data_IF_005468355734
#
_entry.id   IF_005468355734
#
_cell.length_a   1.000
_cell.length_b   1.000
_cell.length_c   1.000
_cell.angle_alpha   90.00
_cell.angle_beta   90.00
_cell.angle_gamma   90.00
#
_symmetry.space_group_name_H-M   'P 1'
#
loop_
_entity.id
_entity.type
_entity.pdbx_description
1 polymer ?
#
# COMPACT_ATOMS: atom_id res chain seq x y z
N UNK A 1 42.77 -43.97 53.33
CA UNK A 1 43.24 -42.65 53.16
C UNK A 1 42.40 -42.07 51.41
N UNK A 2 41.57 -40.95 51.75
CA UNK A 2 40.90 -40.68 50.68
C UNK A 2 39.96 -41.05 49.12
N UNK A 3 38.85 -40.86 49.77
CA UNK A 3 37.64 -40.85 48.84
C UNK A 3 37.44 -39.64 47.80
N UNK A 4 37.70 -40.69 46.63
CA UNK A 4 37.51 -39.26 45.51
C UNK A 4 36.04 -39.29 45.05
N UNK A 5 35.38 -38.26 44.85
CA UNK A 5 34.25 -38.41 44.65
C UNK A 5 34.49 -37.75 43.18
N UNK A 6 33.94 -38.47 41.95
CA UNK A 6 33.82 -38.31 40.77
C UNK A 6 32.17 -36.85 40.51
N UNK A 7 32.98 -36.03 40.41
CA UNK A 7 31.55 -35.64 39.70
C UNK A 7 31.96 -34.97 37.75
N UNK A 8 30.25 -36.18 38.01
CA UNK A 8 30.40 -36.03 36.69
C UNK A 8 29.76 -35.13 35.81
N UNK A 9 30.50 -33.93 34.65
CA UNK A 9 29.38 -32.80 34.80
C UNK A 9 28.90 -33.28 33.38
N UNK A 10 27.45 -33.32 33.53
CA UNK A 10 26.43 -33.32 32.37
C UNK A 10 26.59 -32.22 31.65
N UNK A 11 27.58 -31.92 30.90
CA UNK A 11 27.35 -31.09 29.56
C UNK A 11 26.33 -31.22 28.22
N UNK A 12 24.57 -30.37 28.81
CA UNK A 12 23.94 -30.53 27.71
C UNK A 12 24.23 -29.67 27.06
N UNK A 13 25.52 -30.17 26.21
CA UNK A 13 25.62 -29.22 24.68
C UNK A 13 23.79 -29.16 24.13
N UNK A 14 23.07 -28.26 24.09
CA UNK A 14 22.12 -27.93 23.51
C UNK A 14 23.04 -27.35 22.11
N UNK A 15 23.03 -28.50 20.89
CA UNK A 15 23.27 -28.12 19.37
C UNK A 15 21.74 -26.98 19.20
N UNK A 16 22.22 -26.18 19.01
CA UNK A 16 21.28 -25.24 18.25
C UNK A 16 21.02 -25.61 16.77
N UNK A 17 20.93 -26.34 16.26
CA UNK A 17 20.43 -26.28 14.73
C UNK A 17 19.92 -24.91 14.44
N UNK A 18 20.66 -24.11 14.32
CA UNK A 18 20.57 -22.76 13.17
C UNK A 18 19.98 -23.65 11.84
N UNK A 19 18.95 -24.35 11.67
CA UNK A 19 18.57 -24.40 10.21
C UNK A 19 19.02 -23.16 9.74
N UNK A 20 19.78 -22.84 8.62
CA UNK A 20 19.58 -21.56 7.92
C UNK A 20 18.22 -21.22 7.06
N UNK A 21 17.16 -20.90 7.08
CA UNK A 21 16.15 -20.85 6.44
C UNK A 21 16.71 -19.69 5.70
N UNK A 22 16.91 -19.91 4.39
CA UNK A 22 16.76 -18.96 3.65
C UNK A 22 15.52 -18.05 3.40
N UNK A 23 16.36 -16.80 2.87
CA UNK A 23 15.20 -15.54 2.70
C UNK A 23 13.60 -16.03 2.62
N UNK A 24 13.14 -16.41 3.72
CA UNK A 24 11.50 -16.62 4.08
C UNK A 24 11.10 -15.25 3.99
N UNK A 25 10.33 -14.32 3.39
CA UNK A 25 9.64 -13.44 3.75
C UNK A 25 8.76 -13.69 5.21
N UNK A 26 9.39 -12.68 6.08
CA UNK A 26 8.70 -12.38 7.49
C UNK A 26 7.43 -12.34 7.16
N UNK A 27 6.34 -12.57 7.37
CA UNK A 27 5.11 -13.15 7.35
C UNK A 27 4.53 -11.84 8.59
N UNK A 28 3.17 -10.52 8.19
CA UNK A 28 2.96 -10.09 9.04
C UNK A 28 1.97 -9.29 8.34
N UNK A 29 0.97 -8.90 9.57
CA UNK A 29 -0.51 -7.97 9.31
C UNK A 29 -0.13 -6.78 8.47
N UNK A 30 -0.45 -6.54 7.38
CA UNK A 30 -0.38 -5.37 6.47
C UNK A 30 -1.92 -4.43 6.39
N UNK A 31 -1.64 -3.25 6.53
CA UNK A 31 -3.42 -2.81 6.23
C UNK A 31 -3.26 -2.73 4.89
N UNK A 32 -4.65 -2.80 4.21
CA UNK A 32 -5.42 -3.13 2.76
C UNK A 32 -5.42 -1.77 2.09
N UNK A 33 -4.81 -1.51 1.05
CA UNK A 33 -5.09 -0.04 0.01
C UNK A 33 -5.64 -0.79 -1.51
N UNK A 34 -6.67 0.34 -1.68
CA UNK A 34 -6.73 0.56 -2.60
C UNK A 34 -6.39 1.75 -3.54
N UNK A 35 -5.98 1.77 -4.83
CA UNK A 35 -5.97 3.08 -5.13
C UNK A 35 -6.39 3.32 -6.69
N UNK A 36 -7.12 4.65 -7.11
CA UNK A 36 -8.14 4.98 -7.89
C UNK A 36 -7.29 6.40 -8.21
N UNK A 37 -7.69 6.98 -9.53
CA UNK A 37 -7.15 8.13 -10.25
C UNK A 37 -8.33 8.48 -10.41
N UNK A 38 -8.29 9.91 -10.44
CA UNK A 38 -8.92 10.81 -11.32
C UNK A 38 -8.34 11.45 -12.23
N UNK A 39 -9.20 11.04 -13.81
CA UNK A 39 -8.86 11.62 -15.14
C UNK A 39 -9.63 12.16 -15.53
N UNK A 40 -9.38 13.43 -15.70
CA UNK A 40 -9.85 14.76 -16.30
C UNK A 40 -9.86 14.56 -17.94
N UNK A 41 -10.93 14.53 -18.60
CA UNK A 41 -11.25 14.27 -19.93
C UNK A 41 -10.59 15.51 -20.70
N UNK A 42 -9.96 15.38 -21.73
CA UNK A 42 -9.27 16.39 -22.20
C UNK A 42 -8.35 17.11 -22.22
N UNK A 43 -7.72 16.71 -20.82
CA UNK A 43 -6.61 17.66 -20.16
C UNK A 43 -4.82 17.06 -20.84
N UNK A 44 -4.15 17.73 -21.06
CA UNK A 44 -3.16 17.61 -21.56
C UNK A 44 -2.41 16.57 -20.54
N UNK A 45 -1.68 15.39 -21.41
CA UNK A 45 -1.52 14.29 -20.55
C UNK A 45 -2.27 13.17 -19.79
N UNK A 46 -3.34 13.66 -19.83
CA UNK A 46 -4.16 13.10 -18.85
C UNK A 46 -4.63 11.33 -19.17
N UNK A 47 -4.53 10.64 -20.58
CA UNK A 47 -4.39 9.47 -20.72
C UNK A 47 -3.00 8.39 -20.30
N UNK A 48 -2.30 9.21 -20.63
CA UNK A 48 -0.34 8.77 -20.79
C UNK A 48 -0.26 9.01 -19.34
N UNK A 49 -0.66 10.05 -18.45
CA UNK A 49 -0.98 9.19 -16.90
C UNK A 49 -1.85 8.40 -16.63
N UNK A 50 -2.80 8.30 -17.08
CA UNK A 50 -3.78 7.45 -16.69
C UNK A 50 -3.37 5.51 -17.04
N UNK A 51 -2.60 5.41 -18.33
CA UNK A 51 -1.96 5.02 -18.93
C UNK A 51 -0.57 4.08 -17.89
N UNK A 52 -0.25 5.28 -16.92
CA UNK A 52 1.05 4.94 -16.37
C UNK A 52 0.47 4.59 -15.10
N UNK A 53 -0.29 4.82 -14.56
CA UNK A 53 -0.99 4.88 -13.33
C UNK A 53 -1.52 3.52 -13.20
N UNK A 54 -2.21 3.44 -13.97
CA UNK A 54 -2.99 1.48 -14.27
C UNK A 54 -1.59 0.77 -14.12
N UNK A 55 -0.28 0.84 -14.21
CA UNK A 55 1.11 0.34 -14.16
C UNK A 55 1.90 0.15 -13.00
N UNK A 56 1.70 0.96 -12.31
CA UNK A 56 1.80 1.34 -11.03
C UNK A 56 1.46 0.21 -9.91
N UNK A 57 2.47 -0.28 -9.40
CA UNK A 57 2.10 -1.46 -8.26
C UNK A 57 2.06 -0.29 -7.30
N UNK A 58 0.75 -1.52 -6.30
CA UNK A 58 0.83 -1.43 -4.71
C UNK A 58 1.79 -1.40 -4.09
N UNK A 59 1.65 -0.57 -3.30
CA UNK A 59 3.65 -0.21 -2.03
C UNK A 59 3.44 -1.23 -1.42
N UNK A 60 4.94 -1.57 -1.41
CA UNK A 60 4.95 -2.91 -0.52
C UNK A 60 4.56 -3.14 0.83
N UNK A 61 4.40 -2.41 1.30
CA UNK A 61 3.81 -1.82 2.49
C UNK A 61 2.38 -2.65 2.99
N UNK A 62 1.11 -2.46 1.80
CA UNK A 62 0.36 -2.70 1.75
C UNK A 62 0.11 -3.96 1.01
N UNK A 63 -0.93 -4.36 1.59
CA UNK A 63 -1.83 -5.35 0.94
C UNK A 63 -2.60 -4.67 -0.57
N UNK A 64 -2.49 -5.29 -1.54
CA UNK A 64 -3.33 -5.03 -3.00
C UNK A 64 -4.74 -5.45 -2.29
N UNK A 65 -5.27 -4.52 -2.15
CA UNK A 65 -6.85 -4.45 -2.52
C UNK A 65 -7.86 -3.10 -3.78
N UNK A 66 -6.90 -3.57 -5.08
CA UNK A 66 -7.66 -3.07 -5.71
C UNK A 66 -9.03 -3.60 -6.90
N UNK A 67 -10.15 -2.90 -6.69
CA UNK A 67 -11.05 -3.20 -6.95
C UNK A 67 -11.07 -3.36 -8.74
N UNK A 68 -12.01 -3.84 -9.81
CA UNK A 68 -11.64 -3.68 -11.34
C UNK A 68 -11.79 -2.23 -11.67
N UNK A 69 -12.12 -1.33 -11.03
CA UNK A 69 -12.80 0.26 -11.60
C UNK A 69 -11.28 0.79 -10.96
N UNK A 70 -10.21 1.13 -11.29
CA UNK A 70 -9.29 1.96 -11.25
C UNK A 70 -9.40 3.63 -11.64
N UNK A 71 -10.14 3.97 -12.03
CA UNK A 71 -10.29 5.26 -12.92
C UNK A 71 -11.54 5.98 -12.87
N UNK A 72 -11.60 7.24 -12.08
CA UNK A 72 -13.09 8.12 -12.30
C UNK A 72 -12.90 8.86 -13.12
N UNK A 73 -13.69 9.02 -13.99
CA UNK A 73 -13.72 10.42 -14.91
C UNK A 73 -14.60 11.10 -14.68
N UNK A 74 -13.93 12.71 -15.03
CA UNK A 74 -14.37 14.04 -14.70
C UNK A 74 -14.63 14.96 -16.29
N UNK A 75 -15.29 15.67 -15.93
CA UNK A 75 -14.90 16.77 -17.23
C UNK A 75 -14.66 18.17 -16.74
N UNK A 76 -14.54 17.98 -15.21
CA UNK A 76 -14.21 19.39 -14.45
C UNK A 76 -12.41 19.39 -14.77
N UNK A 77 -12.25 20.54 -14.92
CA UNK A 77 -10.84 21.02 -14.82
C UNK A 77 -10.12 20.40 -13.54
N UNK A 78 -10.29 21.10 -12.75
CA UNK A 78 -10.65 20.67 -11.45
C UNK A 78 -11.41 20.45 -10.54
N UNK A 79 -11.18 19.64 -9.64
CA UNK A 79 -12.11 19.11 -8.73
C UNK A 79 -12.50 20.50 -7.23
N UNK A 80 -13.51 20.07 -7.29
CA UNK A 80 -14.04 20.94 -5.93
C UNK A 80 -13.28 20.73 -4.52
N UNK A 81 -13.28 21.91 -4.09
CA UNK A 81 -12.82 21.76 -2.87
C UNK A 81 -13.38 21.26 -1.37
N UNK A 82 -14.38 20.74 -1.63
CA UNK A 82 -15.01 19.25 -0.38
C UNK A 82 -15.57 17.84 -1.69
N UNK A 83 -14.35 17.48 -2.51
CA UNK A 83 -14.44 16.40 -3.04
C UNK A 83 -15.72 15.93 -3.28
N UNK A 84 -16.91 16.35 -3.37
CA UNK A 84 -18.16 15.82 -3.46
C UNK A 84 -18.48 15.13 -4.36
N UNK A 85 -17.73 15.14 -5.86
CA UNK A 85 -18.01 14.07 -6.63
C UNK A 85 -16.87 12.61 -6.16
N UNK A 86 -16.16 12.81 -5.22
CA UNK A 86 -15.35 11.37 -5.00
C UNK A 86 -16.08 10.66 -4.26
N UNK A 87 -17.12 11.40 -3.33
CA UNK A 87 -17.71 10.50 -2.27
C UNK A 87 -18.97 10.21 -2.92
N UNK A 88 -19.98 11.04 -3.93
CA UNK A 88 -20.36 10.69 -5.00
C UNK A 88 -20.70 9.49 -5.98
N UNK A 89 -18.76 9.37 -6.49
CA UNK A 89 -18.97 7.98 -7.23
C UNK A 89 -18.28 6.96 -6.33
N UNK A 90 -18.37 7.12 -4.91
CA UNK A 90 -17.70 6.12 -4.46
C UNK A 90 -18.73 5.46 -4.07
N UNK A 91 -19.92 6.43 -3.04
CA UNK A 91 -21.43 5.75 -3.19
C UNK A 91 -22.35 5.21 -3.80
N UNK A 92 -22.15 5.74 -5.63
CA UNK A 92 -23.24 5.65 -6.27
C UNK A 92 -22.20 4.20 -7.44
N UNK A 93 -21.19 3.49 -7.00
CA UNK A 93 -20.34 2.43 -7.46
C UNK A 93 -20.50 1.63 -6.49
N UNK A 94 -20.76 2.17 -4.87
CA UNK A 94 -20.83 1.27 -3.72
C UNK A 94 -19.43 0.26 -3.26
N UNK A 95 -18.43 1.51 -3.52
CA UNK A 95 -17.37 1.29 -3.57
C UNK A 95 -17.00 0.13 -2.04
N UNK A 96 -17.03 0.89 -1.23
CA UNK A 96 -17.13 0.15 0.33
C UNK A 96 -18.06 -1.30 0.66
N UNK A 97 -18.66 -1.66 -0.12
CA UNK A 97 -19.23 -2.79 -0.01
C UNK A 97 -18.57 -3.84 -1.19
N UNK A 98 -18.01 -3.63 -2.19
CA UNK A 98 -17.24 -4.25 -3.38
C UNK A 98 -16.12 -4.34 -2.49
N UNK A 99 -15.67 -3.37 -1.56
CA UNK A 99 -14.29 -3.89 -0.79
C UNK A 99 -14.68 -4.85 0.65
N UNK A 100 -15.67 -4.88 1.39
CA UNK A 100 -16.12 -5.92 1.94
C UNK A 100 -16.28 -6.94 0.97
N UNK A 101 -16.96 -6.96 -0.07
CA UNK A 101 -17.04 -8.61 -0.61
C UNK A 101 -15.46 -8.68 -1.49
N UNK A 102 -14.66 -8.26 -1.28
CA UNK A 102 -13.39 -8.56 -1.79
C UNK A 102 -12.46 -9.44 -0.75
N UNK A 103 -12.84 -8.75 0.95
CA UNK A 103 -12.60 -9.47 1.69
C UNK A 103 -13.26 -11.16 2.04
N UNK A 104 -14.03 -11.08 1.78
CA UNK A 104 -14.77 -12.67 1.67
C UNK A 104 -14.93 -13.22 0.63
N UNK A 105 -14.13 -12.62 -0.15
CA UNK A 105 -14.08 -13.69 -1.71
C UNK A 105 -15.23 -13.68 -2.29
N UNK A 106 -16.10 -12.43 -2.27
CA UNK A 106 -17.77 -13.01 -2.38
C UNK A 106 -17.79 -13.49 -4.25
N UNK A 107 -18.49 -14.37 -4.23
CA UNK A 107 -18.71 -14.28 -6.02
C UNK A 107 -20.03 -13.57 -6.18
N UNK A 108 -19.52 -12.70 -7.40
CA UNK A 108 -20.41 -11.60 -7.88
C UNK A 108 -21.90 -12.28 -8.71
N UNK A 109 -21.81 -13.24 -8.71
CA UNK A 109 -23.26 -13.76 -9.81
C UNK A 109 -24.26 -14.81 -8.49
N UNK A 110 -23.42 -15.62 -7.95
CA UNK A 110 -24.19 -16.21 -7.25
C UNK A 110 -24.21 -15.57 -5.39
N UNK A 111 -23.21 -14.98 -4.97
CA UNK A 111 -22.93 -14.02 -3.59
C UNK A 111 -22.50 -14.94 -2.43
N UNK A 112 -21.98 -16.27 -2.81
CA UNK A 112 -21.60 -17.37 -1.65
C UNK A 112 -20.45 -16.58 -1.25
N UNK A 113 -19.42 -16.54 -0.54
CA UNK A 113 -18.75 -16.15 0.35
C UNK A 113 -17.62 -16.68 0.54
N UNK A 114 -16.13 -16.73 1.06
CA UNK A 114 -15.55 -17.12 1.73
C UNK A 114 -14.06 -17.00 2.67
N UNK A 115 -13.81 -16.86 3.33
CA UNK A 115 -12.75 -16.21 4.46
C UNK A 115 -11.11 -16.22 4.31
N UNK A 116 -11.08 -17.39 3.31
CA UNK A 116 -9.25 -17.29 2.56
C UNK A 116 -8.43 -16.27 2.52
N UNK A 117 -9.21 -15.08 2.09
CA UNK A 117 -8.49 -14.07 2.23
C UNK A 117 -8.13 -12.90 3.35
N UNK A 118 -9.31 -13.20 4.48
CA UNK A 118 -9.34 -13.03 6.00
C UNK A 118 -7.78 -14.05 6.72
N UNK A 119 -8.14 -15.05 6.15
CA UNK A 119 -7.05 -15.81 6.57
C UNK A 119 -5.56 -15.54 6.88
N UNK A 120 -5.50 -15.78 5.24
CA UNK A 120 -4.05 -15.10 4.72
C UNK A 120 -3.77 -14.34 5.40
N UNK A 121 -4.35 -13.06 5.18
CA UNK A 121 -3.95 -11.67 5.76
C UNK A 121 -3.99 -11.40 7.11
N UNK A 122 -4.52 -11.97 8.24
CA UNK A 122 -4.52 -12.44 9.53
C UNK A 122 -3.66 -13.38 10.37
N UNK A 123 -3.15 -13.88 9.14
CA UNK A 123 -1.46 -15.14 9.71
C UNK A 123 -2.54 -16.41 10.41
N UNK A 124 -3.25 -16.51 9.97
CA UNK A 124 -4.13 -17.59 11.36
C UNK A 124 -4.02 -19.00 10.50
N UNK A 125 -3.90 -20.19 11.57
CA UNK A 125 -3.15 -21.28 11.23
C UNK A 125 -4.22 -22.09 10.17
N UNK A 126 -4.38 -22.03 9.55
CA UNK A 126 -5.99 -22.60 8.29
C UNK A 126 -6.40 -23.88 9.57
N UNK A 127 -5.67 -24.66 9.78
CA UNK A 127 -6.50 -25.99 10.17
C UNK A 127 -6.65 -25.96 11.43
N UNK A 128 -6.75 -24.86 12.66
CA UNK A 128 -7.14 -24.63 13.43
C UNK A 128 -8.64 -23.45 13.13
N UNK A 129 -8.84 -22.95 12.96
CA UNK A 129 -9.26 -21.66 12.45
C UNK A 129 -10.68 -22.55 11.30
N UNK A 130 -10.41 -23.75 10.40
CA UNK A 130 -10.97 -24.29 10.16
C UNK A 130 -11.97 -25.65 10.25
N UNK A 131 -11.41 -25.78 11.78
CA UNK A 131 -12.11 -26.84 12.59
C UNK A 131 -12.98 -25.80 13.53
N UNK A 132 -12.53 -24.74 13.69
CA UNK A 132 -13.20 -23.90 14.52
C UNK A 132 -14.90 -23.73 13.52
N UNK A 133 -14.75 -22.89 12.23
CA UNK A 133 -15.58 -22.74 11.44
C UNK A 133 -16.73 -24.16 11.27
N UNK A 134 -15.37 -25.19 10.95
CA UNK A 134 -16.72 -26.37 10.53
C UNK A 134 -17.51 -27.04 11.86
N UNK A 135 -17.17 -26.39 12.62
CA UNK A 135 -17.92 -26.98 14.15
C UNK A 135 -19.49 -26.02 13.57
N UNK A 136 -18.95 -24.80 13.30
CA UNK A 136 -20.08 -23.84 13.54
C UNK A 136 -20.56 -23.59 14.92
N UNK A 137 -19.74 -23.83 15.69
CA UNK A 137 -19.67 -23.07 16.68
C UNK A 137 -19.82 -21.19 16.99
N UNK A 138 -20.81 -20.80 17.94
CA UNK A 138 -20.75 -18.89 18.01
C UNK A 138 -19.37 -19.24 18.02
N UNK A 139 -18.16 -19.39 18.99
CA UNK A 139 -17.18 -18.95 19.22
C UNK A 139 -16.03 -18.82 18.03
N UNK A 140 -16.82 -19.66 16.91
CA UNK A 140 -15.44 -19.87 15.04
C UNK A 140 -15.76 -18.47 14.78
N UNK A 141 -17.44 -18.11 15.10
CA UNK A 141 -18.12 -16.53 14.16
C UNK A 141 -17.26 -15.40 15.13
N UNK A 142 -17.30 -15.64 16.48
CA UNK A 142 -16.44 -14.39 17.25
C UNK A 142 -15.01 -14.15 16.73
N UNK A 143 -14.25 -15.79 16.77
CA UNK A 143 -12.74 -15.42 15.86
C UNK A 143 -13.08 -15.08 15.12
N UNK A 144 -13.70 -14.89 13.60
CA UNK A 144 -13.34 -14.11 12.69
C UNK A 144 -14.37 -12.77 12.71
N UNK A 145 -15.16 -12.75 13.67
CA UNK A 145 -15.74 -11.21 13.56
C UNK A 145 -14.28 -10.35 14.60
N UNK A 146 -13.82 -10.70 15.57
CA UNK A 146 -12.56 -9.99 16.56
C UNK A 146 -11.34 -9.84 15.18
N UNK A 147 -11.15 -10.82 14.62
CA UNK A 147 -10.31 -11.18 13.49
C UNK A 147 -10.36 -10.24 12.67
N UNK A 148 -11.37 -10.01 11.94
CA UNK A 148 -11.72 -9.23 10.75
C UNK A 148 -12.16 -7.73 11.15
N UNK A 149 -12.60 -7.54 12.51
CA UNK A 149 -12.17 -6.04 13.05
C UNK A 149 -11.44 -5.44 12.77
N UNK A 150 -9.92 -5.45 13.09
CA UNK A 150 -9.01 -4.91 12.92
C UNK A 150 -8.33 -5.48 11.76
N UNK A 151 -8.36 -6.19 10.58
CA UNK A 151 -7.90 -6.22 9.59
C UNK A 151 -9.06 -5.76 8.52
N UNK A 152 -9.95 -5.75 8.10
CA UNK A 152 -10.83 -5.35 7.40
C UNK A 152 -10.98 -3.62 7.80
N UNK A 153 -10.80 -3.55 8.73
CA UNK A 153 -10.97 -1.87 9.64
C UNK A 153 -9.82 -1.17 8.73
N UNK A 154 -8.64 -2.03 8.91
CA UNK A 154 -7.07 -1.43 8.20
C UNK A 154 -7.24 -1.37 6.99
N UNK A 155 -8.35 -0.91 6.21
CA UNK A 155 -8.52 -1.43 5.23
C UNK A 155 -8.87 0.32 4.25
N UNK A 156 -7.58 1.01 3.43
CA UNK A 156 -8.00 1.98 2.55
C UNK A 156 -8.18 2.45 1.04
N UNK A 157 -8.65 3.52 0.49
CA UNK A 157 -9.16 3.83 -0.41
C UNK A 157 -8.34 5.22 -0.56
N UNK A 158 -7.39 5.09 -1.61
CA UNK A 158 -6.86 6.53 -1.65
C UNK A 158 -7.17 7.07 -3.65
N UNK A 159 -7.81 8.20 -3.62
CA UNK A 159 -8.66 8.65 -4.87
C UNK A 159 -7.08 9.72 -5.32
N UNK A 160 -6.45 9.89 -6.28
CA UNK A 160 -5.40 10.58 -6.85
C UNK A 160 -5.97 11.64 -7.81
N UNK A 161 -5.64 12.35 -7.69
CA UNK A 161 -5.91 13.89 -8.63
C UNK A 161 -4.25 14.25 -9.46
N UNK A 162 -4.11 13.65 -10.11
CA UNK A 162 -2.56 13.57 -10.78
C UNK A 162 -3.17 14.62 -12.26
N UNK A 163 -2.28 15.94 -11.78
CA UNK A 163 -2.35 17.17 -12.87
C UNK A 163 -0.96 17.45 -12.95
N UNK A 164 -0.94 16.99 -14.84
CA UNK A 164 0.40 18.28 -15.16
C UNK A 164 0.09 19.52 -15.00
N UNK A 165 1.14 20.03 -14.67
CA UNK A 165 1.90 21.50 -14.87
C UNK A 165 2.90 21.50 -16.32
N UNK A 166 2.54 23.11 -16.61
CA UNK A 166 3.36 23.24 -17.81
C UNK A 166 3.95 24.61 -16.87
N UNK A 167 5.61 24.55 -16.89
CA UNK A 167 6.16 25.81 -16.44
C UNK A 167 6.63 26.55 -17.35
N UNK A 168 6.49 26.43 -18.71
CA UNK A 168 7.17 27.15 -20.15
C UNK A 168 6.74 28.52 -19.85
N UNK A 169 6.04 29.14 -19.08
CA UNK A 169 5.72 30.63 -19.07
C UNK A 169 7.02 31.12 -19.21
N UNK A 170 8.01 30.83 -19.72
CA UNK A 170 9.36 31.69 -19.91
C UNK A 170 10.12 30.71 -21.15
N UNK A 171 9.77 30.36 -21.65
CA UNK A 171 10.95 29.52 -22.64
C UNK A 171 9.83 28.55 -23.44
N UNK A 172 10.00 29.01 -24.86
CA UNK A 172 9.50 28.47 -26.24
C UNK A 172 9.11 27.03 -26.30
N UNK A 173 8.96 26.05 -25.35
CA UNK A 173 8.60 24.49 -25.91
C UNK A 173 7.79 24.25 -26.36
N UNK A 174 6.14 24.99 -26.54
CA UNK A 174 5.21 24.64 -26.61
C UNK A 174 4.80 23.62 -28.03
N UNK A 175 5.59 23.39 -28.94
CA UNK A 175 5.60 22.34 -30.15
C UNK A 175 5.53 21.51 -30.43
N UNK A 176 6.55 21.00 -29.30
CA UNK A 176 7.05 19.11 -29.15
C UNK A 176 6.48 18.65 -28.57
N UNK A 177 5.78 18.97 -27.50
CA UNK A 177 5.32 17.90 -26.51
C UNK A 177 3.85 17.02 -27.33
N UNK A 178 3.07 17.90 -28.08
CA UNK A 178 2.09 17.14 -28.68
C UNK A 178 2.65 16.36 -30.11
N UNK A 179 3.32 16.54 -30.36
CA UNK A 179 3.48 15.53 -31.90
C UNK A 179 4.00 14.26 -31.08
N UNK A 180 5.05 13.99 -30.17
CA UNK A 180 5.99 12.91 -29.85
C UNK A 180 4.92 11.80 -29.10
N UNK A 181 4.26 11.85 -28.59
CA UNK A 181 3.62 10.97 -27.88
C UNK A 181 1.87 10.56 -28.61
N UNK A 182 1.65 11.93 -29.43
CA UNK A 182 0.78 10.65 -30.61
C UNK A 182 1.12 9.53 -31.41
N UNK A 183 2.06 9.23 -31.68
CA UNK A 183 2.78 8.40 -32.64
C UNK A 183 2.46 7.20 -31.81
N UNK A 184 3.20 7.08 -30.29
CA UNK A 184 2.94 6.02 -29.46
C UNK A 184 1.99 5.78 -28.54
N UNK A 185 1.06 6.27 -29.02
CA UNK A 185 -0.64 5.50 -28.68
C UNK A 185 -0.93 5.03 -29.76
N UNK A 186 -0.57 5.63 -30.81
CA UNK A 186 -1.14 4.85 -32.06
C UNK A 186 -0.76 3.67 -32.42
N UNK A 187 0.66 3.15 -32.11
CA UNK A 187 1.22 1.56 -32.15
C UNK A 187 0.21 0.76 -31.20
N UNK A 188 -0.31 1.28 -30.40
CA UNK A 188 -0.89 0.04 -29.12
C UNK A 188 -2.20 0.56 -29.32
N UNK A 189 -3.24 1.04 -30.21
CA UNK A 189 -4.57 1.24 -29.76
C UNK A 189 -5.07 0.87 -31.54
N UNK A 190 -4.25 1.40 -32.24
CA UNK A 190 -4.74 0.97 -33.83
C UNK A 190 -5.47 2.06 -34.20
N UNK A 191 -5.65 3.26 -33.64
CA UNK A 191 -6.37 4.37 -33.90
C UNK A 191 -5.34 5.08 -34.99
N UNK A 192 -5.78 5.64 -35.68
CA UNK A 192 -5.04 6.73 -36.51
C UNK A 192 -5.63 8.02 -37.12
N UNK A 193 -6.22 8.72 -35.79
CA UNK A 193 -6.62 10.12 -36.01
C UNK A 193 -5.44 11.22 -35.61
N UNK A 194 -4.12 10.68 -35.62
CA UNK A 194 -3.12 11.60 -35.14
C UNK A 194 -1.51 11.79 -36.13
N UNK A 195 -1.67 11.40 -37.21
CA UNK A 195 -0.62 11.27 -38.07
C UNK A 195 -0.61 12.49 -38.85
N UNK A 196 0.26 13.66 -38.50
CA UNK A 196 0.87 14.52 -38.96
C UNK A 196 2.11 14.77 -38.71
N UNK A 197 2.82 14.00 -39.05
CA UNK A 197 5.00 14.03 -39.23
C UNK A 197 4.92 14.99 -40.03
N UNK A 198 6.20 15.67 -39.26
CA UNK A 198 6.98 16.89 -39.49
C UNK A 198 8.25 16.82 -38.48
N UNK A 199 9.48 15.94 -38.59
CA UNK A 199 10.51 16.45 -37.56
C UNK A 199 10.89 17.13 -36.53
N UNK A 200 10.81 16.20 -35.67
CA UNK A 200 11.69 16.89 -34.36
C UNK A 200 11.84 16.06 -33.38
N UNK A 201 13.26 14.86 -33.62
CA UNK A 201 13.66 13.98 -32.41
C UNK A 201 14.44 14.67 -31.42
N UNK A 202 14.67 15.93 -31.48
CA UNK A 202 15.22 17.46 -30.52
C UNK A 202 14.47 17.63 -29.74
N UNK A 203 13.14 18.26 -30.08
CA UNK A 203 12.16 19.33 -29.39
C UNK A 203 11.48 18.33 -28.68
N UNK A 204 11.47 16.79 -28.81
CA UNK A 204 10.75 15.67 -28.00
C UNK A 204 11.61 15.88 -26.52
N UNK A 205 13.03 15.56 -26.46
CA UNK A 205 13.71 15.17 -25.61
C UNK A 205 13.68 16.61 -24.29
N UNK A 206 13.67 18.21 -25.41
CA UNK A 206 13.47 19.11 -24.66
C UNK A 206 12.59 19.07 -23.54
N UNK A 207 11.34 19.04 -24.00
CA UNK A 207 9.63 19.07 -23.37
C UNK A 207 9.85 17.92 -22.49
N UNK A 208 10.28 16.87 -22.12
CA UNK A 208 10.41 16.12 -21.03
C UNK A 208 11.09 16.41 -19.38
N UNK A 209 12.22 17.20 -19.87
CA UNK A 209 12.93 17.50 -18.80
C UNK A 209 12.34 18.00 -17.83
N UNK A 210 11.55 19.09 -18.19
CA UNK A 210 10.07 19.87 -17.03
C UNK A 210 9.26 19.05 -16.79
N UNK A 211 8.90 17.74 -17.05
CA UNK A 211 7.63 17.30 -16.63
C UNK A 211 7.43 17.17 -15.25
N UNK A 212 6.10 17.73 -14.97
CA UNK A 212 6.40 17.30 -13.45
C UNK A 212 5.03 17.74 -13.20
N UNK A 213 4.46 16.97 -12.09
CA UNK A 213 2.64 16.64 -11.75
C UNK A 213 2.32 17.02 -10.46
N UNK A 214 1.53 17.83 -10.25
CA UNK A 214 0.75 17.97 -8.95
C UNK A 214 0.18 16.64 -8.92
N UNK A 215 -0.20 16.88 -7.27
CA UNK A 215 -1.07 14.72 -6.73
C UNK A 215 -1.61 15.85 -5.79
N UNK A 216 -3.24 16.10 -6.03
CA UNK A 216 -3.80 15.45 -4.49
C UNK A 216 -4.22 14.09 -4.03
N UNK A 217 -3.96 13.65 -2.68
CA UNK A 217 -4.59 12.28 -2.53
C UNK A 217 -5.09 12.64 -1.82
N UNK A 218 -7.00 12.11 -1.70
CA UNK A 218 -7.69 11.73 -0.90
C UNK A 218 -7.67 10.35 -0.19
N UNK A 219 -7.79 10.49 1.30
CA UNK A 219 -7.46 9.17 2.23
C UNK A 219 -8.77 9.07 2.76
N UNK A 220 -9.26 7.73 2.41
CA UNK A 220 -10.61 7.48 3.34
C UNK A 220 -10.30 5.93 4.00
N UNK A 221 -10.77 5.58 4.98
CA UNK A 221 -11.22 4.16 5.40
C UNK A 221 -12.57 3.85 5.31
N UNK A 222 -12.38 2.40 5.46
CA UNK A 222 -13.37 2.03 5.42
C UNK A 222 -14.22 1.41 7.02
N UNK A 223 -15.09 1.89 7.01
CA UNK A 223 -16.00 1.96 7.98
C UNK A 223 -16.10 0.48 9.13
N UNK A 224 -15.61 -0.72 9.72
CA UNK A 224 -15.95 -1.95 9.88
C UNK A 224 -15.98 -1.42 11.77
N UNK A 225 -17.14 -1.13 12.07
CA UNK A 225 -17.42 -0.84 13.25
C UNK A 225 -18.04 -2.68 13.94
N UNK A 226 -18.03 -3.06 15.10
CA UNK A 226 -18.67 -4.16 15.66
C UNK A 226 -20.44 -4.07 15.23
N UNK A 227 -21.03 -3.15 14.87
CA UNK A 227 -22.53 -3.20 14.29
C UNK A 227 -22.17 -3.44 12.81
N UNK A 228 -21.69 -2.83 11.91
CA UNK A 228 -20.98 -3.50 10.80
C UNK A 228 -20.79 -4.72 10.60
N UNK A 229 -19.81 -5.64 11.11
CA UNK A 229 -19.31 -6.47 10.91
C UNK A 229 -20.66 -7.55 11.51
N UNK A 230 -21.08 -7.12 12.91
CA UNK A 230 -22.49 -8.05 13.11
C UNK A 230 -23.76 -8.27 12.63
N UNK A 231 -23.97 -7.03 11.74
CA UNK A 231 -24.89 -7.52 10.41
C UNK A 231 -24.71 -8.06 9.67
N UNK A 232 -22.89 -7.97 9.00
CA UNK A 232 -22.43 -8.48 8.18
C UNK A 232 -22.38 -10.10 8.08
N UNK A 233 -21.81 -10.88 9.37
CA UNK A 233 -21.93 -11.88 9.59
C UNK A 233 -23.31 -12.37 9.70
N UNK A 234 -24.24 -11.99 10.24
CA UNK A 234 -25.41 -12.32 10.91
C UNK A 234 -26.67 -12.31 9.77
N UNK A 235 -26.44 -11.58 8.83
CA UNK A 235 -27.81 -10.91 7.67
C UNK A 235 -27.19 -11.41 6.70
N UNK A 236 -25.85 -11.45 6.33
CA UNK A 236 -24.93 -11.66 4.82
C UNK A 236 -24.38 -12.25 4.10
N UNK A 237 -23.61 -12.74 5.58
CA UNK A 237 -22.44 -13.55 5.14
C UNK A 237 -23.10 -15.11 4.86
N UNK A 238 -22.77 -15.73 3.57
CA UNK A 238 -23.34 -17.45 3.65
C UNK A 238 -22.00 -17.74 2.63
N UNK A 239 -22.14 -18.89 3.11
CA UNK A 239 -20.63 -19.98 2.56
C UNK A 239 -21.21 -21.00 1.72
N UNK A 240 -22.89 -20.83 1.57
CA UNK A 240 -23.60 -21.80 0.69
C UNK A 240 -24.54 -20.81 0.06
N UNK A 241 -25.50 -21.86 -0.46
CA UNK A 241 -26.35 -21.30 -1.70
C UNK A 241 -27.38 -20.83 -0.76
N UNK A 242 -27.83 -19.27 -0.42
CA UNK A 242 -29.02 -18.73 0.32
C UNK A 242 -29.00 -17.68 -0.15
N UNK A 243 -30.07 -17.76 -0.70
CA UNK A 243 -31.01 -16.72 -1.35
C UNK A 243 -31.42 -14.96 -0.02
N UNK A 244 -31.83 -15.44 0.70
CA UNK A 244 -32.03 -14.57 1.53
C UNK A 244 -31.10 -13.44 1.71
N UNK A 245 -29.79 -14.34 2.14
CA UNK A 245 -28.76 -13.48 2.74
C UNK A 245 -27.92 -12.87 1.31
N UNK A 246 -28.09 -13.49 0.32
CA UNK A 246 -27.66 -13.02 -0.87
C UNK A 246 -28.68 -11.51 -0.98
N UNK A 247 -29.56 -11.69 -1.09
CA UNK A 247 -30.69 -10.59 -1.51
C UNK A 247 -30.45 -9.40 -0.11
N UNK A 248 -30.36 -9.75 0.54
CA UNK A 248 -30.16 -9.14 2.09
C UNK A 248 -28.77 -8.28 1.91
N UNK A 249 -27.88 -8.60 1.67
CA UNK A 249 -26.53 -7.52 1.00
C UNK A 249 -26.78 -6.77 -0.24
N UNK A 250 -27.59 -7.53 -1.23
CA UNK A 250 -27.78 -6.88 -1.94
C UNK A 250 -28.30 -5.62 -2.27
N UNK A 251 -29.09 -5.89 -1.47
CA UNK A 251 -30.06 -4.31 -1.14
C UNK A 251 -30.00 -3.42 0.10
N UNK A 252 -29.07 -4.11 0.74
CA UNK A 252 -28.38 -2.75 1.54
C UNK A 252 -27.13 -2.64 1.71
N UNK A 253 -26.40 -2.79 0.25
CA UNK A 253 -25.31 -2.04 -0.11
C UNK A 253 -24.65 -1.09 0.10
N UNK A 254 -25.39 -0.04 0.42
CA UNK A 254 -25.36 1.33 0.89
C UNK A 254 -24.89 1.54 2.89
N UNK A 255 -24.76 0.50 3.15
CA UNK A 255 -24.86 0.66 4.64
C UNK A 255 -23.93 0.03 4.71
N UNK A 256 -22.80 -0.16 3.60
CA UNK A 256 -20.97 -0.03 4.14
C UNK A 256 -20.71 1.36 3.57
N UNK A 257 -19.72 1.97 4.19
CA UNK A 257 -19.17 3.06 4.36
C UNK A 257 -17.81 3.72 4.16
N UNK A 258 -17.20 4.33 3.59
CA UNK A 258 -15.82 4.64 3.24
C UNK A 258 -15.98 6.29 4.49
N UNK A 259 -15.00 6.39 5.39
CA UNK A 259 -15.18 7.58 5.92
C UNK A 259 -13.89 8.85 5.04
N UNK A 260 -14.07 9.42 5.09
CA UNK A 260 -12.70 10.16 4.29
C UNK A 260 -12.04 10.80 5.95
N UNK A 261 -10.67 10.83 5.94
CA UNK A 261 -9.25 10.67 6.65
C UNK A 261 -8.64 11.80 6.17
N UNK A 262 -8.70 12.43 5.63
CA UNK A 262 -7.68 13.76 4.79
C UNK A 262 -7.27 13.53 3.93
N UNK A 263 -6.34 14.89 3.24
CA UNK A 263 -6.02 14.49 2.59
C UNK A 263 -4.59 15.37 2.53
N UNK A 264 -3.65 15.23 1.60
CA UNK A 264 -2.50 15.05 0.56
C UNK A 264 -2.43 16.02 -0.15
N UNK A 265 -1.05 17.51 -0.50
CA UNK A 265 -1.05 18.25 -1.58
C UNK A 265 0.44 17.56 -1.58
N UNK A 266 0.75 17.16 -3.21
CA UNK A 266 2.10 17.33 -3.05
C UNK A 266 2.19 18.34 -4.67
N UNK A 267 3.74 19.05 -4.78
CA UNK A 267 3.44 19.71 -6.27
C UNK A 267 4.41 18.97 -6.92
N UNK A 268 4.65 17.53 -6.47
CA UNK A 268 5.72 16.68 -7.05
C UNK A 268 7.46 17.43 -6.67
N UNK A 269 8.45 16.59 -6.72
CA UNK A 269 9.56 16.79 -6.11
C UNK A 269 10.39 16.76 -7.55
N UNK A 270 11.94 17.72 -7.50
CA UNK A 270 12.11 17.55 -8.91
C UNK A 270 13.05 16.61 -9.41
N UNK A 271 11.90 15.22 -9.77
CA UNK A 271 12.88 14.46 -10.07
C UNK A 271 13.74 14.82 -11.22
N UNK A 272 14.62 13.73 -10.67
CA UNK A 272 16.15 13.25 -11.43
C UNK A 272 15.75 12.59 -12.88
N UNK A 273 16.00 13.33 -14.16
CA UNK A 273 15.74 11.87 -14.88
C UNK A 273 17.21 11.56 -15.36
N UNK A 274 17.96 11.05 -14.35
CA UNK A 274 19.38 10.72 -14.90
C UNK A 274 19.25 8.96 -14.77
N UNK A 275 19.70 8.46 -15.88
CA UNK A 275 19.53 6.60 -15.64
C UNK A 275 17.93 6.80 -16.57
N UNK A 276 17.65 7.31 -17.29
CA UNK A 276 16.21 6.65 -17.78
C UNK A 276 16.85 7.25 -19.69
N UNK A 277 16.32 6.37 -20.20
CA UNK A 277 16.20 6.48 -21.87
C UNK A 277 15.50 7.39 -22.38
N UNK A 278 15.63 8.92 -22.61
CA UNK A 278 15.54 9.96 -23.16
C UNK A 278 14.33 9.76 -24.00
N UNK A 279 14.83 8.66 -25.06
CA UNK A 279 13.79 8.62 -26.11
C UNK A 279 12.96 7.57 -26.00
N UNK A 280 12.52 7.39 -24.58
CA UNK A 280 10.89 6.61 -24.05
C UNK A 280 10.31 7.64 -23.35
N UNK A 281 9.55 8.06 -23.99
CA UNK A 281 8.81 9.42 -22.91
C UNK A 281 8.14 9.06 -21.97
N UNK A 282 7.21 7.91 -22.69
CA UNK A 282 6.34 7.10 -21.14
C UNK A 282 7.03 6.64 -19.53
N UNK A 283 8.54 6.46 -19.65
CA UNK A 283 9.23 6.17 -18.29
C UNK A 283 9.61 7.25 -17.72
N UNK A 284 9.40 8.61 -18.13
CA UNK A 284 10.08 9.73 -17.68
C UNK A 284 8.39 10.13 -17.19
N UNK A 285 7.48 9.71 -17.58
CA UNK A 285 6.16 9.79 -17.08
C UNK A 285 5.45 9.19 -15.67
N UNK A 286 6.40 7.89 -16.03
CA UNK A 286 6.09 7.37 -15.21
C UNK A 286 6.83 7.14 -13.58
N UNK A 287 8.53 7.37 -14.32
CA UNK A 287 8.96 7.94 -12.83
C UNK A 287 8.39 8.95 -11.83
N UNK A 288 7.74 10.47 -12.56
CA UNK A 288 7.02 11.37 -12.22
C UNK A 288 6.13 10.87 -11.20
N UNK A 289 5.02 10.06 -11.86
CA UNK A 289 3.95 10.03 -11.21
C UNK A 289 4.01 9.28 -10.30
N UNK A 290 5.04 7.84 -9.65
CA UNK A 290 5.43 7.09 -9.22
C UNK A 290 6.12 8.04 -7.88
N UNK A 291 6.80 8.45 -8.31
CA UNK A 291 7.81 9.41 -7.31
C UNK A 291 6.78 10.42 -6.39
N UNK A 292 6.27 10.90 -6.84
CA UNK A 292 4.72 11.66 -6.13
C UNK A 292 4.04 10.91 -6.26
N UNK A 293 3.31 9.95 -6.38
CA UNK A 293 2.42 9.13 -5.66
C UNK A 293 3.16 8.67 -3.85
N UNK A 294 4.21 7.96 -4.46
CA UNK A 294 4.99 7.55 -3.14
C UNK A 294 5.08 8.65 -2.50
N UNK A 295 5.51 10.01 -2.35
CA UNK A 295 5.81 11.37 -1.74
C UNK A 295 3.98 11.36 -0.89
N UNK A 296 3.42 11.46 -1.37
CA UNK A 296 1.60 11.91 -0.82
C UNK A 296 1.87 10.92 -0.13
N UNK A 297 1.97 9.00 -0.47
CA UNK A 297 1.63 8.29 0.32
C UNK A 297 2.57 8.23 1.66
N UNK A 298 3.87 8.69 1.65
CA UNK A 298 4.64 8.85 2.66
C UNK A 298 4.15 9.71 3.86
N UNK A 299 3.51 11.21 2.88
CA UNK A 299 3.36 12.10 3.91
C UNK A 299 1.99 12.09 4.63
N UNK A 300 0.81 10.80 4.04
CA UNK A 300 -0.21 10.76 4.49
C UNK A 300 0.03 9.72 5.92
N UNK A 301 1.25 8.98 5.74
CA UNK A 301 1.66 7.89 6.54
C UNK A 301 2.19 8.68 7.75
N UNK A 302 2.64 9.81 7.62
CA UNK A 302 3.18 11.06 8.61
C UNK A 302 2.16 12.03 9.69
N UNK A 303 1.02 12.14 8.66
CA UNK A 303 -0.23 12.87 8.83
C UNK A 303 -0.89 11.96 9.86
N UNK A 304 -1.68 10.73 9.42
CA UNK A 304 -2.31 9.91 9.87
C UNK A 304 -2.20 8.61 10.73
N UNK A 305 -2.19 8.81 11.76
CA UNK A 305 -1.43 7.87 12.42
C UNK A 305 -2.18 6.02 12.55
N UNK A 306 -3.27 6.18 11.78
CA UNK A 306 -4.51 4.92 11.50
C UNK A 306 -3.43 4.51 9.82
N UNK A 307 -3.02 5.48 9.02
CA UNK A 307 -2.52 4.93 7.66
C UNK A 307 -1.41 4.61 7.86
N UNK A 308 -0.46 4.61 8.75
CA UNK A 308 0.73 4.15 9.25
C UNK A 308 1.18 3.22 8.94
N UNK A 309 2.22 2.55 8.77
CA UNK A 309 2.72 1.15 8.19
C UNK A 309 3.48 0.33 9.03
N UNK A 310 3.64 -1.05 8.96
CA UNK A 310 4.52 -2.27 10.22
C UNK A 310 5.42 -2.27 9.10
N UNK A 311 6.50 -2.47 10.03
CA UNK A 311 7.73 -2.91 8.91
C UNK A 311 8.58 -4.05 9.98
N UNK A 312 8.81 -5.50 9.97
CA UNK A 312 9.52 -6.46 10.57
C UNK A 312 11.09 -5.99 10.70
N UNK A 313 11.48 -6.20 11.95
CA UNK A 313 12.66 -5.88 12.20
C UNK A 313 13.44 -7.64 11.60
N UNK A 314 14.48 -7.37 10.12
CA UNK A 314 15.23 -8.00 9.59
C UNK A 314 16.45 -8.98 10.32
N UNK A 315 16.85 -7.93 11.13
CA UNK A 315 18.32 -8.32 11.98
C UNK A 315 18.12 -7.21 13.20
N UNK A 316 18.98 -8.12 14.37
CA UNK A 316 19.18 -7.04 15.78
C UNK A 316 20.43 -6.33 15.89
N UNK A 317 21.43 -7.14 15.12
CA UNK A 317 23.01 -7.19 14.88
C UNK A 317 23.64 -6.93 13.72
N UNK A 318 23.64 -5.96 13.11
CA UNK A 318 23.06 -4.74 13.83
C UNK A 318 21.36 -4.61 13.17
N UNK A 319 20.92 -3.73 14.14
CA UNK A 319 19.46 -3.40 13.97
C UNK A 319 18.91 -3.24 12.23
N UNK A 320 18.50 -3.85 11.49
CA UNK A 320 17.52 -3.81 9.76
C UNK A 320 16.70 -3.95 9.92
N UNK A 321 15.72 -2.86 8.62
CA UNK A 321 14.35 -3.05 8.78
C UNK A 321 14.55 -2.60 7.26
N UNK A 322 13.45 -3.37 6.52
CA UNK A 322 13.33 -2.61 4.74
C UNK A 322 12.26 -1.74 4.73
N UNK A 323 12.71 -0.86 5.13
CA UNK A 323 12.14 0.89 4.89
C UNK A 323 13.37 1.81 4.58
N UNK A 324 12.73 2.55 4.03
CA UNK A 324 13.75 4.02 3.34
C UNK A 324 13.19 5.14 2.93
N UNK A 325 13.49 6.17 1.82
CA UNK A 325 13.13 7.01 1.48
C UNK A 325 11.59 7.10 1.28
N UNK A 326 11.64 5.85 0.29
CA UNK A 326 9.87 5.40 -0.30
C UNK A 326 8.97 5.99 0.87
N UNK A 327 9.37 5.83 1.99
CA UNK A 327 7.97 5.75 3.30
C UNK A 327 8.19 6.88 3.91
N UNK A 328 9.30 7.77 3.35
CA UNK A 328 9.81 9.27 3.92
C UNK A 328 10.35 9.00 5.06
N UNK A 329 11.40 8.13 5.55
CA UNK A 329 12.34 7.90 6.46
C UNK A 329 13.40 9.17 6.88
N UNK A 330 13.67 10.17 7.51
CA UNK A 330 14.72 10.81 7.89
C UNK A 330 15.96 10.00 9.17
N UNK A 331 16.82 10.96 9.31
CA UNK A 331 17.49 10.62 10.31
C UNK A 331 17.19 10.86 11.57
N UNK A 332 15.68 11.83 11.59
CA UNK A 332 14.79 12.29 12.78
C UNK A 332 14.12 11.69 12.48
N UNK A 333 13.49 10.37 11.65
CA UNK A 333 12.72 9.49 12.43
C UNK A 333 12.78 8.87 13.65
N UNK A 334 11.47 8.58 13.58
CA UNK A 334 11.73 7.35 15.53
C UNK A 334 11.16 6.37 15.30
N UNK A 335 11.10 5.37 15.71
CA UNK A 335 10.14 4.29 15.30
C UNK A 335 9.86 3.56 16.98
N UNK A 336 8.99 3.88 17.23
CA UNK A 336 8.72 2.13 18.55
C UNK A 336 9.03 1.14 17.86
N UNK A 337 9.12 -0.01 18.87
CA UNK A 337 9.71 -1.78 18.22
C UNK A 337 8.20 -2.09 19.03
N UNK A 338 7.64 -3.19 18.54
CA UNK A 338 6.11 -3.56 18.79
C UNK A 338 6.43 -5.43 19.00
N UNK A 339 6.29 -5.73 20.28
CA UNK A 339 6.57 -7.36 20.39
C UNK A 339 4.51 -7.75 20.10
N UNK A 340 4.77 -8.74 19.31
CA UNK A 340 3.96 -9.26 19.31
C UNK A 340 3.10 -10.34 20.68
N UNK A 341 1.75 -10.05 21.08
CA UNK A 341 1.51 -11.15 22.11
C UNK A 341 -0.09 -11.02 21.98
N UNK A 342 0.00 -12.57 22.15
CA UNK A 342 -1.38 -13.45 22.00
C UNK A 342 -1.96 -13.53 23.25
N UNK A 343 -3.23 -12.78 22.87
CA UNK A 343 -4.57 -12.60 24.30
C UNK A 343 -4.97 -13.99 24.73
N UNK A 344 -5.30 -14.49 26.02
CA UNK A 344 -5.96 -15.70 25.95
C UNK A 344 -7.25 -16.30 25.46
N UNK A 345 -7.69 -15.28 24.49
CA UNK A 345 -8.66 -14.94 23.18
C UNK A 345 -8.48 -15.69 22.21
N UNK A 346 -6.55 -15.41 21.94
CA UNK A 346 -6.32 -15.50 20.82
C UNK A 346 -5.78 -14.36 19.97
N UNK A 347 -6.19 -13.34 20.59
CA UNK A 347 -6.28 -11.92 19.63
C UNK A 347 -4.59 -11.88 19.85
N UNK A 348 -4.54 -11.38 18.75
CA UNK A 348 -2.83 -10.67 19.03
C UNK A 348 -2.92 -9.19 18.87
N UNK A 349 -2.17 -8.71 19.81
CA UNK A 349 -2.13 -7.76 19.98
C UNK A 349 -0.59 -7.12 20.38
N UNK A 350 -0.19 -5.42 20.04
CA UNK A 350 0.98 -5.26 19.72
C UNK A 350 1.51 -4.58 20.96
N UNK A 351 2.49 -4.61 21.76
CA UNK A 351 3.12 -3.70 22.83
C UNK A 351 4.01 -3.17 22.51
N UNK A 352 4.53 -2.27 23.00
CA UNK A 352 5.40 -1.48 22.70
C UNK A 352 7.15 -1.80 23.35
N UNK A 353 7.78 -1.70 23.15
CA UNK A 353 9.11 -2.68 23.74
C UNK A 353 10.01 -1.87 23.70
N UNK A 354 10.65 -1.05 22.89
CA UNK A 354 11.75 0.06 22.44
C UNK A 354 10.98 1.22 21.92
N UNK A 355 12.67 1.92 21.54
CA UNK A 355 12.62 3.08 20.63
C UNK A 355 13.76 3.11 19.63
N UNK A 356 13.79 2.98 17.97
CA UNK A 356 15.17 3.11 17.32
C UNK A 356 15.12 4.31 16.70
N UNK A 357 16.01 4.93 16.06
CA UNK A 357 16.24 6.14 15.06
C UNK A 357 17.13 5.04 13.90
N UNK A 358 16.77 5.77 12.60
CA UNK A 358 17.48 5.31 11.51
C UNK A 358 19.00 5.92 12.18
N UNK A 359 20.22 5.40 11.50
CA UNK A 359 21.68 6.00 11.37
C UNK A 359 21.59 6.87 10.32
N UNK A 360 22.43 7.93 10.26
CA UNK A 360 22.94 9.16 9.62
C UNK A 360 23.64 7.93 8.66
N UNK A 361 23.25 8.35 7.40
CA UNK A 361 24.10 7.61 6.11
C UNK A 361 23.69 6.16 6.05
N UNK A 362 22.83 5.37 6.65
CA UNK A 362 22.69 4.20 6.48
C UNK A 362 20.93 4.07 6.42
N UNK A 363 20.49 4.86 5.57
CA UNK A 363 19.08 5.34 5.26
C UNK A 363 18.95 4.44 3.76
N UNK A 364 18.41 3.94 3.30
CA UNK A 364 18.05 2.72 1.98
C UNK A 364 17.19 3.94 1.37
N UNK A 365 18.15 4.11 -0.33
CA UNK A 365 16.76 4.74 -1.12
C UNK A 365 16.68 3.68 -2.20
N UNK A 366 14.84 3.54 -1.50
CA UNK A 366 14.40 2.52 -2.33
C UNK A 366 13.13 3.04 -2.88
N UNK A 367 13.57 4.44 -3.39
CA UNK A 367 12.76 5.06 -4.07
C UNK A 367 12.33 4.46 -5.40
N UNK A 368 11.34 4.63 -6.14
CA UNK A 368 11.34 4.39 -7.83
C UNK A 368 12.90 4.54 -8.25
N UNK A 369 13.37 3.91 -9.25
CA UNK A 369 14.60 4.36 -10.11
C UNK A 369 15.68 4.62 -9.51
N UNK A 370 15.80 4.35 -8.15
CA UNK A 370 17.37 4.96 -7.49
C UNK A 370 18.36 4.34 -7.83
N UNK A 371 18.21 2.78 -7.92
CA UNK A 371 19.15 1.84 -8.36
C UNK A 371 19.70 2.32 -9.61
N UNK A 372 18.85 2.81 -10.75
CA UNK A 372 19.13 2.95 -12.04
C UNK A 372 19.83 4.49 -11.69
N UNK A 373 19.52 5.69 -11.56
CA UNK A 373 20.18 6.65 -10.70
C UNK A 373 21.59 6.69 -10.22
N UNK A 374 21.96 5.41 -9.48
CA UNK A 374 22.97 5.14 -8.73
C UNK A 374 23.35 6.34 -7.56
N UNK A 375 21.85 6.37 -6.92
CA UNK A 375 22.01 7.15 -5.75
C UNK A 375 22.44 6.62 -4.59
N UNK A 376 22.85 7.48 -3.91
CA UNK A 376 23.70 7.19 -2.83
C UNK A 376 22.33 5.99 -1.63
N UNK A 377 22.91 4.95 -1.67
CA UNK A 377 22.30 3.96 -0.71
C UNK A 377 20.93 3.20 -1.05
N UNK A 378 21.19 3.45 -2.52
CA UNK A 378 20.22 2.85 -3.27
C UNK A 378 20.12 1.49 -3.41
N UNK A 379 21.31 0.84 -3.12
CA UNK A 379 22.54 -0.38 -3.08
C UNK A 379 22.21 -1.17 -1.70
N UNK A 380 22.05 -0.50 -0.58
CA UNK A 380 21.93 -0.81 0.81
C UNK A 380 21.27 -2.20 1.03
N UNK A 381 19.37 -2.12 0.33
CA UNK A 381 18.95 -2.89 0.55
C UNK A 381 17.77 -3.40 1.79
N UNK A 382 18.00 -2.44 2.76
CA UNK A 382 17.98 -1.49 4.18
C UNK A 382 17.91 -0.60 4.89
N UNK A 383 16.84 -0.19 5.69
CA UNK A 383 17.37 0.82 6.75
C UNK A 383 18.40 0.40 7.82
N UNK A 384 19.53 0.83 8.55
CA UNK A 384 20.17 0.46 9.82
C UNK A 384 19.86 1.41 10.62
N UNK A 385 19.58 0.85 12.23
CA UNK A 385 18.74 1.82 12.70
C UNK A 385 19.93 1.27 14.22
N UNK A 386 19.95 2.54 15.02
CA UNK A 386 20.33 2.43 16.77
C UNK A 386 19.02 2.54 17.42
N UNK A 387 19.45 1.49 18.74
CA UNK A 387 18.52 1.16 19.63
C UNK A 387 18.86 2.71 20.49
N UNK A 388 17.64 3.76 21.12
CA UNK A 388 17.70 4.98 21.85
C UNK A 388 17.23 4.33 22.94
N UNK A 389 16.43 3.19 23.14
CA UNK A 389 15.70 2.96 24.24
C UNK A 389 14.92 1.54 24.35
N UNK A 390 14.81 0.55 25.18
CA UNK A 390 13.94 -0.73 25.04
C UNK A 390 14.70 -2.27 25.49
N UNK A 391 14.07 -2.96 25.94
CA UNK A 391 14.96 -4.13 26.41
C UNK A 391 15.82 -5.28 24.81
N UNK A 392 16.04 -6.69 25.26
CA UNK A 392 16.06 -6.95 23.86
C UNK A 392 15.22 -7.27 22.57
N UNK A 393 15.56 -6.90 21.30
CA UNK A 393 15.04 -7.12 20.34
C UNK A 393 15.73 -8.38 19.84
N UNK A 394 14.72 -8.76 19.09
CA UNK A 394 14.46 -10.03 17.94
C UNK A 394 14.14 -10.02 16.64
N UNK A 395 14.54 -10.65 15.68
CA UNK A 395 13.76 -10.24 14.14
C UNK A 395 12.67 -10.95 14.55
N UNK A 396 11.71 -10.38 13.60
CA UNK A 396 10.53 -10.35 13.21
C UNK A 396 9.35 -9.13 14.53
N UNK A 397 9.80 -8.69 15.07
CA UNK A 397 9.30 -7.62 15.93
C UNK A 397 9.49 -6.98 14.85
N UNK A 398 7.82 -5.83 14.96
CA UNK A 398 7.44 -5.05 14.67
C UNK A 398 8.08 -3.56 14.58
N UNK A 399 8.37 -2.64 13.82
CA UNK A 399 8.20 -1.02 14.05
C UNK A 399 7.56 -0.14 13.57
N UNK A 400 7.45 0.98 13.77
CA UNK A 400 5.89 1.79 13.32
C UNK A 400 6.74 3.39 13.89
N UNK A 401 6.57 4.12 12.69
CA UNK A 401 6.67 5.31 12.81
C UNK A 401 5.63 6.33 13.76
N UNK A 402 6.81 6.58 14.80
CA UNK A 402 6.21 8.03 15.69
C UNK A 402 6.75 9.08 15.50
N UNK A 403 5.46 10.05 16.06
CA UNK A 403 5.62 11.57 15.94
C UNK A 403 6.96 11.85 17.25
#
# INVERSE_FOLDING_TARGET
MKRFIIIQLLAVVFAAQIQAQGDGEIKYRRSSLYSMMINHEGREFGDEIKDVFLKIPVPDKYNNHDLSVKVIYTSEKKLDKNHEEIDEFIRNNGIASRMVGRWFNRDYMIGICDVELVKERGLYNASELDKALASKTQRGNALLEDAGEDLIGNTFLIVNDIRYIDRSKGSSVWGGIVKGLGAAAAIYTGETSYMDLGNSTGDMVASYKGFKVNIDTYLYQLVWDEETATKFYTQYYTDKDNKEKVNAFNNNRKMFKLKYVGSQHSDGSNTSFLGINLDEPQQMVRKACQRAIDENIASLQKNFDQFKVNTPLISVSPLKAYIGLKEGVTEKSKFEVLEAELSKEGKMTYKRVGVIQPKENLIWDNRYMASEEQAYGSDFGFTTFRKVSGGDFYPGMLIREIK
#
